data_IF_821520122770
#
_entry.id   IF_821520122770
#
_cell.length_a   1.000
_cell.length_b   1.000
_cell.length_c   1.000
_cell.angle_alpha   90.00
_cell.angle_beta   90.00
_cell.angle_gamma   90.00
#
_symmetry.space_group_name_H-M   'P 1'
#
loop_
_entity.id
_entity.type
_entity.pdbx_description
1 polymer ?
#
# COMPACT_ATOMS: atom_id res chain seq x y z
N UNK A 1 -9.94 0.97 16.21
CA UNK A 1 -8.65 1.80 15.61
C UNK A 1 -7.34 0.35 15.91
N UNK A 2 -6.34 0.42 15.31
CA UNK A 2 -5.37 -0.59 15.18
C UNK A 2 -4.28 -0.19 16.13
N UNK A 3 -4.15 -1.49 16.95
CA UNK A 3 -2.98 -1.26 17.99
C UNK A 3 -1.70 -2.72 17.92
N UNK A 4 -1.24 -2.25 18.44
CA UNK A 4 0.43 -2.98 18.42
C UNK A 4 0.24 -3.68 19.71
N UNK A 5 0.37 -5.02 19.72
CA UNK A 5 0.23 -5.56 20.25
C UNK A 5 1.41 -6.66 20.76
N UNK A 6 2.00 -7.43 19.61
CA UNK A 6 2.83 -7.62 19.45
C UNK A 6 4.15 -6.99 19.98
N UNK A 7 5.36 -8.11 20.07
CA UNK A 7 6.67 -7.69 20.66
C UNK A 7 7.79 -7.29 19.89
N UNK A 8 8.96 -6.40 20.00
CA UNK A 8 10.07 -6.59 18.89
C UNK A 8 10.23 -7.96 17.98
N UNK A 9 10.17 -8.82 18.80
CA UNK A 9 10.52 -9.90 18.37
C UNK A 9 9.21 -10.84 17.48
N UNK A 10 7.92 -10.59 17.94
CA UNK A 10 7.21 -10.96 16.69
C UNK A 10 7.24 -10.66 15.91
N UNK A 11 7.24 -9.18 15.21
CA UNK A 11 7.22 -8.28 14.39
C UNK A 11 8.72 -8.37 13.45
N UNK A 12 9.92 -8.97 14.17
CA UNK A 12 11.23 -9.59 13.34
C UNK A 12 11.06 -10.51 13.00
N UNK A 13 10.22 -11.45 13.76
CA UNK A 13 10.38 -12.85 12.93
C UNK A 13 9.06 -12.84 11.68
N UNK A 14 8.03 -11.88 11.58
CA UNK A 14 7.00 -11.50 10.67
C UNK A 14 8.11 -11.36 9.12
N UNK A 15 8.81 -10.09 9.67
CA UNK A 15 9.71 -9.23 8.47
C UNK A 15 10.37 -10.96 7.65
N UNK A 16 11.14 -11.00 8.92
CA UNK A 16 11.93 -12.12 8.62
C UNK A 16 11.57 -13.64 7.70
N UNK A 17 10.79 -13.77 7.89
CA UNK A 17 9.62 -15.17 7.83
C UNK A 17 9.06 -14.65 6.65
N UNK A 18 8.49 -13.64 5.72
CA UNK A 18 7.97 -13.14 4.74
C UNK A 18 8.90 -13.51 3.39
N UNK A 19 8.32 -13.67 2.28
CA UNK A 19 8.50 -13.88 1.45
C UNK A 19 9.80 -12.90 0.67
N UNK A 20 11.54 -13.60 0.43
CA UNK A 20 12.06 -12.82 0.27
C UNK A 20 12.87 -12.51 -1.16
N UNK A 21 11.63 -13.03 -1.69
CA UNK A 21 11.40 -12.72 -3.76
C UNK A 21 10.56 -11.59 -3.47
N UNK A 22 9.47 -11.23 -2.39
CA UNK A 22 8.86 -10.01 -2.35
C UNK A 22 9.35 -8.87 -1.75
N UNK A 23 10.35 -8.92 -0.82
CA UNK A 23 10.97 -7.91 -0.25
C UNK A 23 11.94 -7.55 -1.45
N UNK A 24 12.83 -8.36 -2.38
CA UNK A 24 13.96 -7.79 -3.44
C UNK A 24 12.91 -7.12 -4.32
N UNK A 25 11.90 -7.54 -4.66
CA UNK A 25 10.74 -7.18 -5.62
C UNK A 25 10.55 -5.58 -5.09
N UNK A 26 10.22 -5.40 -4.03
CA UNK A 26 9.55 -3.96 -3.04
C UNK A 26 10.80 -3.07 -3.62
N UNK A 27 11.79 -3.72 -2.83
CA UNK A 27 13.19 -2.99 -2.63
C UNK A 27 13.54 -2.13 -4.28
N UNK A 28 13.54 -3.31 -5.37
CA UNK A 28 14.11 -2.71 -6.41
C UNK A 28 13.05 -2.12 -7.45
N UNK A 29 11.59 -1.78 -7.39
CA UNK A 29 10.61 -1.43 -7.58
C UNK A 29 10.90 0.43 -7.28
N UNK A 30 10.83 0.12 -5.42
CA UNK A 30 11.20 1.38 -5.00
C UNK A 30 12.37 2.35 -4.85
N UNK A 31 13.41 1.67 -5.45
CA UNK A 31 14.50 2.37 -5.52
C UNK A 31 14.63 3.20 -7.12
N UNK A 32 13.20 2.76 -8.06
CA UNK A 32 13.36 3.20 -9.51
C UNK A 32 12.11 4.05 -9.38
N UNK A 33 11.07 4.19 -8.90
CA UNK A 33 10.07 4.46 -8.03
C UNK A 33 10.28 6.14 -7.67
N UNK A 34 11.24 5.78 -6.49
CA UNK A 34 11.71 6.91 -6.45
C UNK A 34 12.76 8.13 -7.42
N UNK A 35 13.17 7.59 -8.19
CA UNK A 35 13.69 8.47 -8.91
C UNK A 35 12.99 9.11 -10.24
N UNK A 36 11.92 8.20 -10.36
CA UNK A 36 10.81 8.41 -11.18
C UNK A 36 9.83 9.68 -10.49
N UNK A 37 9.13 9.29 -8.97
CA UNK A 37 8.33 10.42 -8.22
C UNK A 37 9.31 11.98 -8.21
N UNK A 38 10.93 12.33 -7.76
CA UNK A 38 11.58 12.89 -7.97
C UNK A 38 11.91 13.97 -8.94
N UNK A 39 11.52 13.55 -10.31
CA UNK A 39 12.00 14.72 -11.27
C UNK A 39 11.22 14.48 -12.09
N UNK A 40 10.87 15.41 -13.03
CA UNK A 40 10.02 15.76 -14.18
C UNK A 40 10.08 14.55 -15.20
N UNK A 41 8.59 14.31 -15.03
CA UNK A 41 8.16 13.24 -15.97
C UNK A 41 8.76 12.95 -17.38
N UNK A 42 9.14 11.99 -17.68
CA UNK A 42 10.38 11.53 -18.87
C UNK A 42 9.68 10.01 -19.65
N UNK A 43 9.64 9.81 -20.72
CA UNK A 43 9.09 8.65 -20.99
C UNK A 43 10.44 7.41 -20.91
N UNK A 44 11.64 7.67 -20.87
CA UNK A 44 12.98 6.96 -19.93
C UNK A 44 12.26 6.74 -18.58
N UNK A 45 12.26 7.69 -17.73
CA UNK A 45 12.17 7.21 -16.55
C UNK A 45 11.08 6.18 -16.15
N UNK A 46 9.98 6.78 -17.45
CA UNK A 46 8.42 5.90 -17.24
C UNK A 46 8.77 4.55 -17.40
N UNK A 47 9.01 4.76 -18.64
CA UNK A 47 9.65 2.99 -19.22
C UNK A 47 10.69 2.55 -17.93
N UNK A 48 11.75 2.72 -17.49
CA UNK A 48 12.12 2.12 -16.78
C UNK A 48 11.34 1.62 -15.60
N UNK A 49 10.43 2.30 -15.12
CA UNK A 49 9.05 2.11 -13.91
C UNK A 49 8.60 1.10 -14.62
N UNK A 50 7.92 1.20 -15.80
CA UNK A 50 7.03 0.04 -16.53
C UNK A 50 7.62 -1.51 -16.52
N UNK A 51 8.52 -1.50 -16.54
CA UNK A 51 9.25 -2.50 -16.93
C UNK A 51 9.50 -3.26 -15.56
N UNK A 52 9.89 -2.76 -14.68
CA UNK A 52 9.80 -3.06 -13.07
C UNK A 52 9.23 -3.20 -12.64
N UNK A 53 7.59 -3.27 -12.52
CA UNK A 53 6.26 -2.86 -11.79
C UNK A 53 5.66 -4.21 -12.95
N UNK A 54 6.02 -4.26 -14.58
CA UNK A 54 5.28 -5.63 -14.97
C UNK A 54 5.78 -6.67 -14.38
N UNK A 55 7.45 -6.97 -14.14
CA UNK A 55 7.93 -8.12 -13.45
C UNK A 55 7.46 -8.11 -11.93
N UNK A 56 7.49 -7.34 -11.67
CA UNK A 56 7.02 -7.62 -9.42
C UNK A 56 5.70 -7.72 -9.94
N UNK A 57 4.65 -7.08 -10.15
CA UNK A 57 3.36 -7.37 -10.64
C UNK A 57 3.03 -9.02 -11.34
N UNK A 58 3.80 -9.22 -11.73
CA UNK A 58 3.58 -10.72 -12.43
C UNK A 58 3.90 -11.76 -11.75
N UNK A 59 5.34 -11.39 -11.01
CA UNK A 59 6.00 -12.20 -9.37
C UNK A 59 4.83 -12.16 -8.09
N UNK A 60 4.21 -11.17 -8.15
CA UNK A 60 3.06 -11.05 -7.10
C UNK A 60 1.31 -11.27 -8.15
N UNK A 61 1.39 -12.26 -8.59
CA UNK A 61 0.09 -13.23 -9.37
C UNK A 61 -0.51 -12.41 -10.22
N UNK A 62 0.02 -11.07 -11.19
CA UNK A 62 -0.58 -10.70 -12.19
C UNK A 62 -0.69 -11.13 -13.32
N UNK A 63 -1.61 -12.12 -14.13
CA UNK A 63 -1.67 -12.49 -15.39
C UNK A 63 -1.94 -14.05 -14.88
N UNK A 64 -2.11 -14.41 -13.94
CA UNK A 64 -2.15 -15.62 -13.65
C UNK A 64 -3.69 -15.92 -13.80
N UNK A 65 -4.41 -17.41 -13.48
CA UNK A 65 -5.57 -17.06 -13.53
C UNK A 65 -6.65 -16.57 -12.65
N UNK A 66 -7.80 -15.89 -12.55
CA UNK A 66 -8.46 -14.84 -12.29
C UNK A 66 -7.85 -13.40 -11.81
N UNK A 67 -6.45 -13.74 -11.93
CA UNK A 67 -5.72 -12.06 -11.32
C UNK A 67 -6.18 -11.01 -13.17
N UNK A 68 -5.86 -10.22 -13.46
CA UNK A 68 -6.30 -9.01 -14.13
C UNK A 68 -4.86 -9.28 -15.02
N UNK A 69 -5.08 -9.33 -16.29
CA UNK A 69 -3.91 -9.35 -17.30
C UNK A 69 -3.11 -7.83 -17.43
N UNK A 70 -1.72 -7.85 -17.17
CA UNK A 70 -1.15 -6.76 -17.20
C UNK A 70 -0.75 -6.00 -18.98
N UNK A 71 -1.16 -4.92 -19.16
CA UNK A 71 -0.80 -4.30 -20.17
C UNK A 71 0.70 -4.24 -20.70
N UNK A 72 0.80 -4.42 -22.45
CA UNK A 72 2.03 -4.14 -22.72
C UNK A 72 3.11 -3.17 -21.62
N UNK A 73 4.35 -3.10 -21.58
CA UNK A 73 5.15 -2.35 -21.17
C UNK A 73 5.03 -0.91 -21.64
N UNK A 74 5.33 -0.86 -23.03
CA UNK A 74 5.40 0.13 -23.66
C UNK A 74 3.79 0.93 -23.74
N UNK A 75 2.76 0.51 -23.16
CA UNK A 75 1.70 1.29 -22.74
C UNK A 75 1.91 1.80 -21.25
N UNK A 76 2.33 0.41 -20.44
CA UNK A 76 2.38 1.16 -19.51
C UNK A 76 3.37 2.54 -19.41
N UNK A 77 4.48 2.05 -19.65
CA UNK A 77 5.19 3.73 -19.90
C UNK A 77 4.68 4.73 -20.59
N UNK A 78 3.91 4.58 -21.88
CA UNK A 78 3.05 5.87 -22.14
C UNK A 78 2.10 6.15 -20.80
N UNK A 79 1.62 5.20 -20.49
CA UNK A 79 0.46 5.86 -19.52
C UNK A 79 1.10 6.73 -17.96
N UNK A 80 2.60 6.21 -17.72
CA UNK A 80 3.43 6.10 -16.21
C UNK A 80 3.63 7.80 -17.56
N UNK A 81 3.94 7.71 -18.57
CA UNK A 81 4.42 9.09 -18.85
C UNK A 81 3.69 10.43 -18.89
N UNK A 82 2.31 10.28 -18.37
CA UNK A 82 1.41 11.54 -18.26
C UNK A 82 1.70 12.10 -17.14
N UNK A 83 1.17 13.75 -17.59
CA UNK A 83 1.86 14.63 -16.24
C UNK A 83 0.56 14.45 -15.11
N UNK A 84 -0.45 14.34 -16.12
CA UNK A 84 -1.68 14.08 -14.79
C UNK A 84 -1.17 12.83 -14.14
N UNK A 85 -0.86 12.00 -14.27
CA UNK A 85 -0.92 10.53 -13.33
C UNK A 85 0.42 11.15 -12.71
N UNK A 86 1.03 11.56 -13.01
CA UNK A 86 2.59 11.69 -12.24
C UNK A 86 2.45 12.46 -11.05
N UNK A 87 2.03 13.38 -11.89
CA UNK A 87 1.62 15.25 -10.38
C UNK A 87 0.86 14.33 -9.19
N UNK A 88 -0.04 13.00 -9.09
CA UNK A 88 -1.33 12.71 -8.78
C UNK A 88 -0.28 11.31 -7.40
N UNK A 89 0.36 10.70 -8.68
CA UNK A 89 1.33 10.27 -7.43
C UNK A 89 2.39 10.69 -6.26
N UNK A 90 2.84 11.94 -7.11
CA UNK A 90 4.17 12.59 -6.33
C UNK A 90 3.46 13.16 -5.33
N UNK A 91 1.94 13.66 -5.15
CA UNK A 91 1.37 14.69 -4.30
C UNK A 91 1.06 13.25 -3.60
N UNK A 92 0.78 12.38 -3.42
CA UNK A 92 0.23 11.18 -2.59
C UNK A 92 1.54 10.37 -2.05
N UNK A 93 2.77 10.29 -2.43
CA UNK A 93 4.36 10.03 -2.10
C UNK A 93 4.64 11.09 -0.96
N UNK A 94 4.41 12.55 -0.79
CA UNK A 94 4.72 13.54 -0.17
C UNK A 94 4.26 13.12 1.27
N UNK A 95 2.86 12.95 1.20
CA UNK A 95 2.20 12.71 2.67
C UNK A 95 2.55 11.83 3.42
N UNK A 96 3.24 10.66 3.22
CA UNK A 96 3.51 9.62 4.38
C UNK A 96 2.47 9.06 4.87
N UNK A 97 2.37 7.97 5.66
CA UNK A 97 1.63 7.67 6.68
C UNK A 97 1.50 8.40 7.63
N UNK A 98 2.69 9.05 8.11
CA UNK A 98 3.04 9.69 9.71
C UNK A 98 2.44 11.17 9.49
N UNK A 99 1.68 11.54 8.60
CA UNK A 99 0.92 13.10 8.25
C UNK A 99 -0.86 12.27 8.95
N UNK A 100 -0.86 10.88 8.51
CA UNK A 100 -2.46 10.46 8.65
C UNK A 100 -2.62 9.85 9.76
N UNK A 101 -3.86 9.98 10.78
CA UNK A 101 -4.48 9.52 12.38
C UNK A 101 -6.04 9.64 12.21
N UNK A 102 -5.92 8.94 13.41
CA UNK A 102 -7.73 8.74 13.89
C UNK A 102 -7.68 9.53 15.24
N UNK A 103 -8.65 10.54 15.49
CA UNK A 103 -8.79 10.53 16.68
C UNK A 103 -9.34 9.26 17.15
N UNK A 104 -9.51 9.47 19.21
CA UNK A 104 -9.67 8.15 20.08
C UNK A 104 -11.41 7.93 19.43
N UNK A 105 -12.63 8.89 19.14
CA UNK A 105 -13.93 8.92 18.15
C UNK A 105 -13.48 7.53 16.98
N UNK A 106 -12.49 8.11 16.42
CA UNK A 106 -11.92 7.19 14.96
C UNK A 106 -12.59 7.84 13.71
N UNK A 107 -12.56 9.56 14.13
CA UNK A 107 -12.63 10.54 13.07
C UNK A 107 -11.27 10.44 12.31
N UNK A 108 -11.26 11.12 11.11
CA UNK A 108 -9.62 10.54 10.18
C UNK A 108 -9.60 12.41 10.46
N UNK A 109 -8.08 12.62 10.34
CA UNK A 109 -7.21 13.59 10.23
C UNK A 109 -6.31 13.80 10.09
N UNK A 110 -5.60 14.69 9.30
CA UNK A 110 -4.13 15.66 9.53
C UNK A 110 -3.40 15.92 10.15
N UNK A 111 -2.25 15.27 10.52
CA UNK A 111 -1.41 16.23 11.79
C UNK A 111 -0.69 16.78 11.51
N UNK A 112 -0.22 17.12 10.07
CA UNK A 112 0.48 18.10 8.98
C UNK A 112 0.22 18.52 8.35
N UNK A 113 0.33 19.26 7.38
CA UNK A 113 -0.07 20.33 6.46
C UNK A 113 0.13 19.02 5.51
N UNK A 114 -0.70 19.03 4.37
CA UNK A 114 -0.95 17.73 3.66
C UNK A 114 -1.11 18.83 2.30
N UNK A 115 -0.83 18.53 1.10
CA UNK A 115 -1.47 19.33 -0.24
C UNK A 115 -3.31 19.04 0.00
N UNK A 116 -3.65 18.41 0.59
CA UNK A 116 -5.03 18.33 0.11
C UNK A 116 -5.92 19.22 1.07
N UNK A 117 -6.76 20.13 0.88
CA UNK A 117 -7.77 21.18 1.39
C UNK A 117 -9.06 20.43 2.36
N UNK A 118 -8.77 19.16 2.03
CA UNK A 118 -10.10 18.14 3.22
C UNK A 118 -9.76 16.97 2.91
N UNK A 119 -10.70 16.29 3.70
CA UNK A 119 -10.40 14.99 3.51
C UNK A 119 -11.39 13.93 2.98
N UNK A 120 -12.53 14.77 1.98
CA UNK A 120 -13.05 14.37 1.02
C UNK A 120 -12.05 14.71 -0.26
N UNK A 121 -11.44 15.81 -0.59
CA UNK A 121 -10.38 15.73 -1.55
C UNK A 121 -9.14 14.51 -1.57
N UNK A 122 -9.16 14.04 -0.55
CA UNK A 122 -7.58 13.11 -0.17
C UNK A 122 -8.34 11.52 -0.63
N UNK A 123 -9.60 11.32 -0.29
CA UNK A 123 -10.82 10.31 -0.44
C UNK A 123 -11.16 10.45 -1.65
N UNK A 124 -11.08 11.30 -3.03
CA UNK A 124 -11.25 11.19 -3.86
C UNK A 124 -10.17 11.16 -5.03
N UNK A 125 -9.25 12.08 -4.36
CA UNK A 125 -7.44 11.72 -5.48
C UNK A 125 -7.21 10.57 -5.22
N UNK A 126 -7.14 9.88 -3.94
CA UNK A 126 -6.75 8.62 -3.66
C UNK A 126 -7.72 7.01 -4.72
N UNK A 127 -8.66 7.23 -4.50
CA UNK A 127 -9.88 6.34 -5.27
C UNK A 127 -9.02 6.52 -6.66
N UNK A 128 -9.54 8.01 -7.19
CA UNK A 128 -9.12 8.24 -8.71
C UNK A 128 -7.59 7.88 -8.79
N UNK A 129 -6.72 7.80 -8.17
CA UNK A 129 -5.29 7.04 -8.08
C UNK A 129 -5.05 6.07 -8.89
N UNK A 130 -6.02 5.04 -7.76
CA UNK A 130 -6.30 3.48 -8.12
C UNK A 130 -6.96 3.05 -8.89
N UNK A 131 -8.31 3.96 -9.79
CA UNK A 131 -8.49 3.88 -11.01
C UNK A 131 -7.86 4.39 -11.93
N UNK A 132 -6.57 4.97 -11.89
CA UNK A 132 -6.03 5.14 -13.17
C UNK A 132 -4.93 4.43 -13.14
N UNK A 133 -4.55 3.83 -12.13
CA UNK A 133 -3.67 2.59 -12.50
C UNK A 133 -4.35 1.25 -12.79
N UNK A 134 -4.90 1.33 -12.47
CA UNK A 134 -6.18 0.10 -12.98
C UNK A 134 -6.15 0.38 -14.74
N UNK A 135 -6.66 1.20 -14.82
CA UNK A 135 -6.29 1.55 -16.52
C UNK A 135 -4.96 1.41 -16.96
N UNK A 136 -4.45 2.11 -16.31
CA UNK A 136 -2.65 2.61 -17.00
C UNK A 136 -1.95 0.85 -17.16
N UNK A 137 -2.14 0.33 -15.86
CA UNK A 137 -1.56 -1.02 -16.18
C UNK A 137 -1.80 -2.71 -16.42
N UNK A 138 -3.13 -2.04 -16.26
CA UNK A 138 -4.37 -3.61 -16.34
C UNK A 138 -5.44 -3.55 -17.50
N UNK A 139 -5.50 -4.57 -18.35
CA UNK A 139 -6.62 -4.83 -18.93
C UNK A 139 -7.82 -5.46 -18.68
N UNK A 140 -8.73 -4.57 -18.40
CA UNK A 140 -9.86 -4.80 -17.65
C UNK A 140 -10.24 -4.70 -16.50
N UNK A 141 -9.14 -5.06 -15.38
CA UNK A 141 -9.39 -5.02 -14.09
C UNK A 141 -10.68 -3.75 -13.53
N UNK A 142 -11.09 -4.55 -12.77
CA UNK A 142 -12.48 -4.19 -11.86
C UNK A 142 -12.01 -4.54 -10.15
N UNK A 143 -10.68 -5.12 -9.98
CA UNK A 143 -10.53 -4.93 -8.18
C UNK A 143 -9.22 -4.41 -8.07
N UNK A 144 -9.34 -3.78 -6.92
CA UNK A 144 -8.46 -2.97 -6.42
C UNK A 144 -7.48 -3.39 -5.98
N UNK A 145 -7.35 -4.94 -5.59
CA UNK A 145 -6.23 -5.30 -5.38
C UNK A 145 -4.82 -5.07 -5.82
N UNK A 146 -5.08 -5.37 -7.27
CA UNK A 146 -3.51 -4.97 -7.80
C UNK A 146 -2.99 -3.27 -7.89
N UNK A 147 -4.52 -2.45 -8.21
CA UNK A 147 -3.86 -1.28 -8.59
C UNK A 147 -3.40 -0.82 -6.77
N UNK A 148 -3.32 -1.33 -5.80
CA UNK A 148 -3.19 -1.30 -4.77
C UNK A 148 -1.58 -1.97 -4.56
N UNK A 149 -1.14 -2.83 -4.97
CA UNK A 149 0.20 -3.41 -5.37
C UNK A 149 1.20 -2.69 -5.80
N UNK A 150 0.47 -2.26 -6.91
CA UNK A 150 1.16 -1.12 -7.71
C UNK A 150 1.43 0.28 -7.16
N UNK A 151 0.28 0.65 -6.35
CA UNK A 151 0.35 2.12 -5.79
C UNK A 151 1.31 1.50 -4.23
N UNK A 152 1.42 0.82 -4.14
CA UNK A 152 2.30 0.22 -2.60
C UNK A 152 3.76 0.07 -3.16
N UNK A 153 4.15 -0.44 -4.63
CA UNK A 153 5.33 -0.49 -5.50
C UNK A 153 5.59 0.64 -5.49
N UNK A 154 5.27 1.73 -6.24
CA UNK A 154 5.30 2.98 -6.78
C UNK A 154 5.60 4.02 -5.30
N UNK A 155 4.75 3.93 -4.77
CA UNK A 155 5.10 5.19 -3.38
C UNK A 155 5.31 4.81 -1.86
N UNK A 156 5.38 3.20 -1.79
CA UNK A 156 5.19 2.92 -0.32
C UNK A 156 3.84 2.99 0.59
N UNK A 157 3.16 3.70 0.08
CA UNK A 157 2.24 4.80 1.07
C UNK A 157 1.06 3.79 1.62
N UNK A 158 0.75 2.50 1.02
CA UNK A 158 -0.31 1.35 2.08
C UNK A 158 -0.34 0.36 1.89
N UNK A 159 -1.03 -0.62 2.29
CA UNK A 159 -0.76 -2.22 1.90
C UNK A 159 -0.84 -2.44 0.40
N UNK A 160 -0.94 -3.72 -0.26
CA UNK A 160 -1.18 -4.49 -1.73
C UNK A 160 -2.72 -4.44 -1.37
N UNK A 161 -3.58 -5.22 0.12
CA UNK A 161 -4.96 -5.09 0.40
C UNK A 161 -5.21 -6.30 -0.23
N UNK A 162 -4.35 -7.62 -0.51
CA UNK A 162 -4.15 -8.82 -1.03
C UNK A 162 -5.72 -9.74 -0.14
N UNK A 163 -5.55 -10.88 -0.72
CA UNK A 163 -6.24 -11.59 0.50
C UNK A 163 -5.54 -11.97 1.73
N UNK A 164 -4.61 -12.02 1.62
CA UNK A 164 -3.56 -12.72 3.20
C UNK A 164 -3.57 -11.00 3.90
N UNK A 165 -3.40 -9.73 3.10
CA UNK A 165 -3.59 -8.71 4.33
C UNK A 165 -5.00 -8.37 5.01
N UNK A 166 -5.72 -9.09 3.79
CA UNK A 166 -7.24 -8.62 4.37
C UNK A 166 -7.67 -9.94 5.16
N UNK A 167 -7.16 -10.75 5.55
CA UNK A 167 -7.10 -12.08 6.48
C UNK A 167 -6.77 -11.48 7.54
N UNK A 168 -5.54 -11.33 7.59
CA UNK A 168 -4.49 -10.64 8.64
C UNK A 168 -5.24 -8.70 8.93
N UNK A 169 -6.65 -7.94 8.64
CA UNK A 169 -7.30 -7.19 9.10
C UNK A 169 -8.43 -7.85 9.41
N UNK A 170 -8.82 -9.25 9.14
CA UNK A 170 -9.62 -9.78 9.61
C UNK A 170 -9.72 -9.84 11.37
N UNK A 171 -7.94 -10.90 11.25
CA UNK A 171 -7.92 -11.48 12.39
C UNK A 171 -7.44 -10.25 13.59
N UNK A 172 -6.93 -9.54 13.07
CA UNK A 172 -6.78 -8.12 13.99
C UNK A 172 -8.33 -7.63 14.47
N UNK A 173 -9.57 -8.09 13.78
CA UNK A 173 -10.61 -7.88 14.71
C UNK A 173 -11.39 -6.35 13.85
N UNK A 174 -10.52 -5.96 12.58
CA UNK A 174 -11.32 -5.35 11.66
C UNK A 174 -12.30 -5.66 10.94
N UNK A 175 -13.85 -4.93 11.12
CA UNK A 175 -14.92 -5.68 10.14
C UNK A 175 -15.07 -5.60 8.73
N UNK A 176 -15.40 -6.02 8.46
CA UNK A 176 -15.93 -5.44 6.79
C UNK A 176 -14.30 -5.95 5.82
N UNK A 177 -14.16 -7.03 6.11
CA UNK A 177 -13.03 -7.64 5.04
C UNK A 177 -13.47 -9.40 4.53
N UNK A 178 -14.45 -9.32 5.15
CA UNK A 178 -14.96 -11.36 4.69
C UNK A 178 -15.27 -10.85 3.14
N UNK A 179 -15.43 -10.29 2.50
CA UNK A 179 -16.00 -10.34 1.06
C UNK A 179 -14.91 -11.03 0.26
N UNK A 180 -15.39 -11.68 -0.88
CA UNK A 180 -14.80 -12.65 -1.91
C UNK A 180 -14.02 -11.70 -2.89
N UNK A 181 -14.83 -10.72 -3.26
CA UNK A 181 -14.26 -9.40 -4.62
C UNK A 181 -13.95 -8.40 -3.70
N UNK A 182 -13.19 -7.29 -3.67
CA UNK A 182 -13.32 -5.92 -3.72
C UNK A 182 -13.05 -5.28 -5.01
N UNK A 183 -14.31 -5.15 -5.67
CA UNK A 183 -14.15 -4.20 -6.85
C UNK A 183 -13.47 -2.77 -6.55
N UNK A 184 -13.24 -2.16 -7.27
CA UNK A 184 -12.72 -0.72 -7.40
C UNK A 184 -13.59 -0.27 -7.07
N UNK A 185 -13.50 1.14 -5.62
CA UNK A 185 -14.88 2.05 -5.58
C UNK A 185 -15.09 3.17 -6.62
N UNK A 186 -16.31 3.22 -7.15
CA UNK A 186 -16.22 4.52 -7.29
C UNK A 186 -16.45 5.86 -6.98
N UNK A 187 -16.77 5.04 -5.99
CA UNK A 187 -16.56 6.95 -4.74
C UNK A 187 -16.44 6.20 -3.00
N UNK A 188 -16.13 7.25 -2.56
CA UNK A 188 -15.58 7.15 -0.87
C UNK A 188 -17.27 7.01 -0.21
N UNK A 189 -18.39 7.09 -0.59
CA UNK A 189 -19.41 7.24 0.01
C UNK A 189 -19.99 5.55 0.72
N UNK A 190 -19.62 4.85 -0.66
CA UNK A 190 -19.94 3.40 -0.07
C UNK A 190 -18.81 2.78 0.49
N UNK A 191 -19.47 1.77 1.64
CA UNK A 191 -18.82 1.29 2.70
C UNK A 191 -16.98 0.85 2.24
N UNK A 192 -17.21 -0.12 0.88
CA UNK A 192 -15.84 -0.08 0.28
C UNK A 192 -14.86 0.83 -0.02
N UNK A 193 -15.43 2.21 -0.67
CA UNK A 193 -14.80 3.06 -0.42
C UNK A 193 -13.85 4.04 0.77
N UNK A 194 -15.15 3.72 1.77
CA UNK A 194 -15.04 4.38 3.13
C UNK A 194 -13.77 3.45 3.67
N UNK A 195 -13.77 1.97 3.58
CA UNK A 195 -12.48 1.10 4.28
C UNK A 195 -11.16 1.19 3.15
N UNK A 196 -11.59 1.96 1.77
CA UNK A 196 -10.05 2.00 1.48
C UNK A 196 -9.36 3.33 1.82
N UNK A 197 -10.02 4.16 2.24
CA UNK A 197 -9.91 5.59 2.52
C UNK A 197 -9.43 5.62 4.32
N UNK A 198 -10.01 4.87 4.78
CA UNK A 198 -9.96 4.78 6.27
C UNK A 198 -8.55 4.17 6.22
N UNK A 199 -8.27 3.13 6.12
CA UNK A 199 -6.89 2.18 5.99
C UNK A 199 -5.81 3.12 6.08
N UNK A 200 -5.83 4.27 5.49
CA UNK A 200 -4.53 4.77 5.70
C UNK A 200 -4.15 5.25 6.72
N UNK A 201 -5.10 5.73 7.60
CA UNK A 201 -5.75 6.90 9.05
C UNK A 201 -4.99 5.82 9.89
N UNK A 202 -5.77 4.48 10.18
CA UNK A 202 -5.15 3.53 11.00
C UNK A 202 -4.45 3.15 11.17
N UNK A 203 -3.26 2.71 10.06
CA UNK A 203 -1.97 2.28 10.02
C UNK A 203 -1.13 3.65 10.22
N UNK A 204 -1.52 4.87 9.81
CA UNK A 204 -0.44 6.18 10.09
C UNK A 204 -0.82 6.53 11.75
N UNK A 205 -1.89 6.50 12.40
CA UNK A 205 -2.14 6.42 13.80
C UNK A 205 -1.06 5.11 14.19
N UNK A 206 -1.29 3.79 14.49
CA UNK A 206 -0.90 2.78 14.58
C UNK A 206 0.95 3.03 14.58
N UNK A 207 1.42 3.68 13.50
CA UNK A 207 2.90 3.29 13.16
C UNK A 207 3.57 4.65 14.04
N UNK A 208 2.80 5.72 14.43
CA UNK A 208 3.47 6.74 14.90
C UNK A 208 3.35 6.63 16.32
N UNK A 209 2.39 5.78 16.92
CA UNK A 209 1.87 5.92 18.75
C UNK A 209 2.78 4.55 18.80
N UNK A 210 3.78 3.82 17.75
CA UNK A 210 4.44 2.97 18.11
C UNK A 210 5.80 2.76 17.44
N UNK A 211 6.08 4.26 16.72
CA UNK A 211 7.31 4.13 15.71
C UNK A 211 8.71 3.31 16.86
N UNK A 212 8.89 3.89 17.50
CA UNK A 212 9.88 3.59 18.38
C UNK A 212 10.05 1.69 18.50
N UNK A 213 9.28 0.80 19.06
CA UNK A 213 9.27 -0.78 18.99
C UNK A 213 9.22 -0.99 17.45
N UNK A 214 8.63 -0.54 16.16
CA UNK A 214 8.55 -0.87 15.06
C UNK A 214 10.15 -0.50 14.27
N UNK A 215 10.19 0.55 14.68
CA UNK A 215 11.98 0.94 13.83
C UNK A 215 12.98 -0.26 14.75
N UNK A 216 12.91 0.04 16.05
CA UNK A 216 13.44 -1.26 16.69
C UNK A 216 13.58 -2.51 16.30
N UNK A 217 12.35 -3.69 15.85
CA UNK A 217 12.16 -4.57 15.02
C UNK A 217 12.40 -4.50 13.97
N UNK A 218 12.36 -3.64 13.26
CA UNK A 218 13.07 -3.11 11.14
C UNK A 218 14.17 -3.14 11.32
N UNK A 219 15.17 -2.83 12.34
CA UNK A 219 16.59 -2.58 12.44
C UNK A 219 17.27 -3.67 12.59
N UNK A 220 16.60 -4.78 13.73
CA UNK A 220 17.20 -5.74 13.98
C UNK A 220 16.42 -7.10 13.09
N UNK A 221 15.82 -7.06 12.38
CA UNK A 221 15.80 -7.93 11.40
C UNK A 221 16.54 -7.86 10.16
N UNK A 222 16.19 -8.71 9.09
CA UNK A 222 17.16 -9.20 7.82
C UNK A 222 17.24 -8.03 6.83
N UNK A 223 16.14 -7.02 7.06
CA UNK A 223 15.97 -6.01 6.22
C UNK A 223 15.60 -4.73 6.98
N UNK A 224 16.57 -3.73 6.80
CA UNK A 224 16.45 -2.59 8.30
C UNK A 224 15.85 -1.09 7.62
N UNK A 225 16.26 -1.74 5.84
CA UNK A 225 15.78 -1.00 4.73
C UNK A 225 14.24 -0.03 4.86
N UNK A 226 13.49 -1.14 5.36
CA UNK A 226 11.93 -0.93 5.37
C UNK A 226 11.76 -0.25 6.84
N UNK A 227 12.47 0.62 7.69
CA UNK A 227 11.95 1.51 8.75
C UNK A 227 11.61 3.04 8.16
N UNK A 228 12.04 3.54 6.66
CA UNK A 228 11.33 3.87 5.92
C UNK A 228 10.37 3.85 4.68
N UNK A 229 9.30 2.41 4.91
CA UNK A 229 8.90 2.52 4.36
C UNK A 229 7.52 1.27 5.20
N UNK A 230 6.59 2.48 5.80
CA UNK A 230 5.66 1.82 6.92
C UNK A 230 4.42 1.13 5.79
N UNK A 231 3.94 1.24 4.80
CA UNK A 231 3.12 1.10 4.05
C UNK A 231 3.95 -0.60 3.60
N UNK A 232 4.93 -0.92 3.56
CA UNK A 232 5.34 -1.82 3.55
C UNK A 232 5.37 -2.82 4.46
N UNK A 233 5.94 -2.58 6.38
CA UNK A 233 6.11 -2.85 7.25
C UNK A 233 4.41 -3.77 7.45
N UNK A 234 3.46 -2.39 7.14
CA UNK A 234 2.29 -3.23 7.48
C UNK A 234 1.96 -4.21 6.49
N UNK A 235 1.72 -4.28 5.34
CA UNK A 235 1.59 -5.18 4.52
C UNK A 235 2.34 -7.16 5.27
N UNK A 236 3.30 -6.56 5.29
CA UNK A 236 3.86 -7.87 5.39
C UNK A 236 3.44 -8.34 6.78
N UNK A 237 3.19 -7.25 8.05
CA UNK A 237 3.29 -7.75 9.49
C UNK A 237 1.50 -8.59 9.12
N UNK A 238 0.43 -7.10 8.66
CA UNK A 238 -0.82 -8.06 8.25
C UNK A 238 -0.98 -9.18 7.12
N UNK A 239 0.08 -9.57 6.35
CA UNK A 239 0.39 -11.14 5.59
C UNK A 239 0.41 -11.68 6.76
N UNK A 240 1.65 -11.74 7.65
CA UNK A 240 2.04 -12.87 8.34
C UNK A 240 0.95 -13.28 9.27
N UNK A 241 0.42 -11.93 9.87
CA UNK A 241 -0.86 -12.27 10.95
C UNK A 241 -1.72 -13.03 10.15
N UNK A 242 -2.16 -13.34 9.21
CA UNK A 242 -3.03 -13.87 9.14
C UNK A 242 -3.37 -15.59 9.48
N UNK A 243 -1.90 -16.45 9.38
CA UNK A 243 -1.88 -17.40 10.29
C UNK A 243 -1.98 -17.80 11.50
N UNK A 244 -3.00 -18.52 11.88
CA UNK A 244 -3.59 -18.65 13.39
C UNK A 244 -2.52 -19.14 14.18
N UNK A 245 -1.67 -20.02 13.57
CA UNK A 245 0.07 -20.44 14.24
C UNK A 245 0.77 -19.39 14.78
N UNK A 246 0.63 -17.98 14.01
CA UNK A 246 1.44 -17.09 14.69
C UNK A 246 1.19 -16.03 15.41
N UNK A 247 1.56 -15.60 16.48
CA UNK A 247 1.39 -14.40 17.27
C UNK A 247 0.43 -13.66 17.13
N UNK A 248 -0.54 -13.13 17.41
CA UNK A 248 -1.56 -12.02 16.77
C UNK A 248 -0.55 -10.60 16.94
N UNK A 249 0.17 -9.74 16.23
CA UNK A 249 0.62 -8.78 16.48
C UNK A 249 0.44 -7.09 16.01
N UNK A 250 -1.19 -7.42 15.59
CA UNK A 250 -1.87 -6.32 15.06
C UNK A 250 -3.29 -6.85 15.89
N UNK A 251 -4.20 -6.10 16.68
CA UNK A 251 -5.41 -6.25 17.20
C UNK A 251 -6.28 -4.81 17.18
N UNK A 252 -8.08 -4.59 16.56
CA UNK A 252 -8.71 -3.95 16.61
C UNK A 252 -8.87 -3.56 18.42
N UNK A 253 -8.63 -1.96 18.72
CA UNK A 253 -8.57 -1.43 19.87
C UNK A 253 -10.04 -0.64 19.50
#
# INVERSE_FOLDING_TARGET
MLQLIGQTTDIKSAINAFNASYHADFAHVRKISSRYLAADVSIERAGELAEALYAALANWGACTRKAPILRPTQHIAAALSSKALHSRLVCLDRIGLDALDLDPAGGRNFIRETPFSSLNQFDTELLSILEALAHALFINNTNVTYPMKALLLITGFMPAFDSQVRKGLQRAGISGFSGTQYLLPKNAYRAAGQRICHLPFSLGQCWRDNKALLTEAILQSNYPELSTEPGRIFDVILFMQRSPERRLILSAG
#
